data_IF_536627515024
#
_entry.id   IF_536627515024
#
_cell.length_a   1.000
_cell.length_b   1.000
_cell.length_c   1.000
_cell.angle_alpha   90.00
_cell.angle_beta   90.00
_cell.angle_gamma   90.00
#
_symmetry.space_group_name_H-M   'P 1'
#
loop_
_entity.id
_entity.type
_entity.pdbx_description
1 polymer ?
#
# COMPACT_ATOMS: atom_id res chain seq x y z
N UNK A 1 17.70 -46.59 63.62
CA UNK A 1 18.25 -45.64 64.29
C UNK A 1 16.84 -45.35 64.93
N UNK A 2 16.74 -44.82 66.15
CA UNK A 2 15.40 -43.64 66.35
C UNK A 2 16.07 -41.91 66.56
N UNK A 3 15.59 -41.51 65.70
CA UNK A 3 15.63 -40.21 65.59
C UNK A 3 14.87 -38.99 66.61
N UNK A 4 15.77 -38.62 67.38
CA UNK A 4 14.81 -37.76 68.18
C UNK A 4 13.99 -36.36 67.96
N UNK A 5 13.50 -36.63 68.56
CA UNK A 5 12.47 -35.37 68.76
C UNK A 5 12.58 -34.20 67.73
N UNK A 6 14.18 -33.56 68.25
CA UNK A 6 14.40 -32.27 67.67
C UNK A 6 15.21 -32.84 65.68
N UNK A 7 14.80 -33.50 65.79
CA UNK A 7 15.35 -34.11 64.37
C UNK A 7 14.13 -34.59 63.51
N UNK A 8 12.94 -35.08 64.11
CA UNK A 8 11.57 -35.39 63.02
C UNK A 8 11.04 -34.02 63.09
N UNK A 9 11.10 -32.72 63.97
CA UNK A 9 10.88 -31.04 63.80
C UNK A 9 11.30 -30.71 63.06
N UNK A 10 12.89 -30.65 62.93
CA UNK A 10 13.64 -29.76 61.59
C UNK A 10 13.12 -30.72 60.31
N UNK A 11 13.25 -31.32 60.22
CA UNK A 11 12.52 -32.38 58.66
C UNK A 11 11.47 -32.14 58.40
N UNK A 12 10.22 -31.70 59.77
CA UNK A 12 8.65 -31.20 59.36
C UNK A 12 8.87 -29.67 58.74
N UNK A 13 9.87 -29.16 59.51
CA UNK A 13 9.91 -27.70 59.14
C UNK A 13 10.52 -27.34 57.97
N UNK A 14 11.60 -28.24 57.40
CA UNK A 14 12.52 -28.66 55.94
C UNK A 14 11.41 -28.87 54.78
N UNK A 15 10.57 -29.88 54.99
CA UNK A 15 9.61 -29.90 54.15
C UNK A 15 8.21 -28.82 54.31
N UNK A 16 8.02 -28.18 55.55
CA UNK A 16 7.03 -26.82 54.60
C UNK A 16 7.73 -26.35 54.20
N UNK A 17 8.68 -25.70 54.66
CA UNK A 17 9.04 -24.65 54.09
C UNK A 17 9.48 -24.98 52.12
N UNK A 18 9.84 -25.88 51.83
CA UNK A 18 10.07 -25.92 50.85
C UNK A 18 8.99 -26.37 49.95
N UNK A 19 7.86 -26.90 50.95
CA UNK A 19 6.64 -27.13 50.04
C UNK A 19 5.97 -25.59 49.61
N UNK A 20 6.07 -24.47 50.75
CA UNK A 20 5.49 -23.20 50.54
C UNK A 20 6.56 -22.17 49.57
N UNK A 21 7.57 -23.01 49.55
CA UNK A 21 8.72 -22.27 48.44
C UNK A 21 7.96 -22.60 47.01
N UNK A 22 7.74 -24.01 47.00
CA UNK A 22 7.84 -24.61 45.76
C UNK A 22 6.10 -23.78 45.04
N UNK A 23 5.19 -24.10 46.06
CA UNK A 23 4.15 -23.20 45.80
C UNK A 23 3.77 -21.91 45.54
N UNK A 24 4.64 -20.86 45.83
CA UNK A 24 4.94 -19.63 45.90
C UNK A 24 5.41 -19.27 44.36
N UNK A 25 6.54 -20.11 44.33
CA UNK A 25 7.62 -19.89 42.84
C UNK A 25 6.22 -20.64 41.55
N UNK A 26 5.44 -21.54 41.97
CA UNK A 26 4.77 -21.74 40.96
C UNK A 26 4.11 -21.10 40.13
N UNK A 27 3.33 -20.47 41.74
CA UNK A 27 1.99 -19.56 41.69
C UNK A 27 2.77 -18.12 41.01
N UNK A 28 3.60 -17.53 41.14
CA UNK A 28 4.58 -16.73 40.76
C UNK A 28 4.89 -17.16 39.13
N UNK A 29 5.34 -17.70 38.53
CA UNK A 29 5.24 -18.55 37.36
C UNK A 29 3.82 -18.67 36.52
N UNK A 30 3.21 -18.68 36.93
CA UNK A 30 1.59 -19.00 36.25
C UNK A 30 1.45 -17.90 36.13
N UNK A 31 1.08 -17.20 37.03
CA UNK A 31 0.89 -15.37 36.98
C UNK A 31 1.91 -14.49 36.03
N UNK A 32 3.28 -14.50 36.17
CA UNK A 32 4.14 -14.07 34.87
C UNK A 32 4.11 -14.23 33.30
N UNK A 33 3.75 -15.63 33.28
CA UNK A 33 3.40 -16.51 32.04
C UNK A 33 2.15 -15.74 31.45
N UNK A 34 0.99 -15.85 31.93
CA UNK A 34 -0.16 -15.59 31.66
C UNK A 34 0.28 -13.90 31.34
N UNK A 35 0.36 -13.12 32.39
CA UNK A 35 1.05 -11.78 32.06
C UNK A 35 1.26 -11.61 30.85
N UNK A 36 2.71 -12.32 30.12
CA UNK A 36 3.29 -12.31 29.28
C UNK A 36 3.06 -12.54 28.01
N UNK A 37 2.24 -13.65 27.76
CA UNK A 37 1.20 -14.27 26.73
C UNK A 37 0.01 -12.98 26.84
N UNK A 38 -0.58 -12.29 27.42
CA UNK A 38 -1.82 -11.19 27.59
C UNK A 38 -0.78 -10.29 26.93
N UNK A 39 0.33 -9.96 27.49
CA UNK A 39 0.70 -8.36 26.78
C UNK A 39 1.09 -8.39 25.54
N UNK A 40 1.74 -9.88 25.18
CA UNK A 40 2.10 -10.21 23.69
C UNK A 40 1.00 -9.86 22.83
N UNK A 41 -0.03 -10.38 23.03
CA UNK A 41 -1.41 -10.66 22.53
C UNK A 41 -1.66 -9.13 22.26
N UNK A 42 -1.88 -8.55 23.06
CA UNK A 42 -2.36 -7.27 22.82
C UNK A 42 -1.21 -5.84 22.26
N UNK A 43 -0.19 -6.60 22.45
CA UNK A 43 0.95 -5.52 21.81
C UNK A 43 0.66 -6.09 19.94
N UNK A 44 0.81 -7.14 19.77
CA UNK A 44 0.43 -7.72 18.62
C UNK A 44 -0.96 -7.20 17.54
N UNK A 45 -1.96 -7.24 18.56
CA UNK A 45 -3.51 -7.03 18.25
C UNK A 45 -3.84 -5.30 18.00
N UNK A 46 -2.63 -4.48 18.83
CA UNK A 46 -2.33 -3.03 19.03
C UNK A 46 -1.91 -2.29 17.24
N UNK A 47 -0.53 -3.44 17.60
CA UNK A 47 0.47 -2.82 16.16
C UNK A 47 -0.54 -3.48 14.77
N UNK A 48 -1.10 -4.44 14.64
CA UNK A 48 -1.92 -4.62 13.80
C UNK A 48 -3.19 -3.48 13.13
N UNK A 49 -3.96 -3.05 14.45
CA UNK A 49 -4.61 -2.32 14.44
C UNK A 49 -4.11 -0.79 13.67
N UNK A 50 -2.80 -0.64 14.30
CA UNK A 50 -2.12 0.78 13.55
C UNK A 50 -1.96 0.47 11.69
N UNK A 51 -1.12 -0.61 11.95
CA UNK A 51 -0.59 -0.82 10.40
C UNK A 51 -1.98 -1.06 9.89
N UNK A 52 -2.91 -1.58 9.60
CA UNK A 52 -4.31 -1.24 9.16
C UNK A 52 -4.98 -0.05 8.71
N UNK A 53 -5.08 0.58 9.88
CA UNK A 53 -5.17 2.27 9.62
C UNK A 53 -4.24 2.74 8.81
N UNK A 54 -2.63 2.58 9.18
CA UNK A 54 -2.15 3.43 8.16
C UNK A 54 -2.49 3.06 6.28
N UNK A 55 -2.71 1.63 6.04
CA UNK A 55 -3.05 1.03 4.99
C UNK A 55 -4.29 1.72 4.67
N UNK A 56 -5.22 2.09 5.71
CA UNK A 56 -6.87 2.55 5.05
C UNK A 56 -6.56 4.22 4.69
N UNK A 57 -5.58 4.82 4.86
CA UNK A 57 -4.96 6.23 5.30
C UNK A 57 -4.61 6.42 3.89
N UNK A 58 -3.62 5.90 3.73
CA UNK A 58 -2.44 5.75 2.44
C UNK A 58 -3.63 5.11 1.66
N UNK A 59 -4.42 4.71 1.21
CA UNK A 59 -5.61 4.18 0.49
C UNK A 59 -6.42 5.11 0.21
N UNK A 60 -6.52 5.92 0.77
CA UNK A 60 -7.85 7.01 0.86
C UNK A 60 -7.20 8.35 0.29
N UNK A 61 -6.11 8.91 0.82
CA UNK A 61 -4.99 9.63 0.02
C UNK A 61 -4.80 9.46 -1.75
N UNK A 62 -4.30 8.24 -1.65
CA UNK A 62 -4.09 7.72 -2.97
C UNK A 62 -5.39 7.24 -3.88
N UNK A 63 -6.91 7.62 -3.72
CA UNK A 63 -7.90 7.63 -4.26
C UNK A 63 -8.31 8.97 -4.76
N UNK A 64 -8.31 9.90 -3.33
CA UNK A 64 -8.30 11.45 -3.91
C UNK A 64 -7.04 11.55 -4.34
N UNK A 65 -6.57 11.41 -4.74
CA UNK A 65 -5.28 12.12 -5.72
C UNK A 65 -5.51 11.45 -7.22
N UNK A 66 -6.33 10.35 -7.22
CA UNK A 66 -6.97 9.98 -8.62
C UNK A 66 -7.63 10.57 -9.07
N UNK A 67 -8.64 10.96 -8.09
CA UNK A 67 -9.43 11.98 -8.47
C UNK A 67 -9.69 13.21 -9.06
N UNK A 68 -8.44 13.47 -8.10
CA UNK A 68 -7.97 14.75 -8.54
C UNK A 68 -7.57 15.22 -9.81
N UNK A 69 -6.82 13.86 -10.51
CA UNK A 69 -6.21 13.84 -11.80
C UNK A 69 -7.04 13.46 -12.54
N UNK A 70 -7.80 12.57 -12.75
CA UNK A 70 -9.13 12.14 -13.57
C UNK A 70 -9.72 13.32 -13.62
N UNK A 71 -10.17 13.99 -13.28
CA UNK A 71 -11.12 14.75 -13.39
C UNK A 71 -10.82 16.16 -13.87
N UNK A 72 -9.33 16.45 -13.67
CA UNK A 72 -8.31 17.64 -14.04
C UNK A 72 -9.31 18.10 -15.58
N UNK A 73 -9.29 18.94 -16.14
CA UNK A 73 -10.03 19.72 -17.45
C UNK A 73 -8.74 19.06 -17.95
N UNK A 74 -7.43 19.74 -18.32
CA UNK A 74 -6.69 18.99 -19.10
C UNK A 74 -6.07 17.48 -19.30
N UNK A 75 -7.05 16.46 -18.49
CA UNK A 75 -6.72 14.89 -18.35
C UNK A 75 -8.01 14.64 -19.56
N UNK A 76 -8.77 15.17 -19.75
CA UNK A 76 -9.95 14.88 -20.88
C UNK A 76 -8.88 15.73 -22.52
N UNK A 77 -9.22 16.75 -22.17
CA UNK A 77 -8.85 17.89 -23.05
C UNK A 77 -7.50 16.98 -23.81
N UNK A 78 -6.35 16.51 -22.98
CA UNK A 78 -5.34 15.49 -23.53
C UNK A 78 -5.28 14.70 -24.42
N UNK A 79 -6.84 13.99 -24.04
CA UNK A 79 -7.37 12.81 -25.00
C UNK A 79 -8.24 12.89 -26.24
N UNK A 80 -8.66 13.75 -26.04
CA UNK A 80 -10.23 14.23 -26.73
C UNK A 80 -9.56 15.16 -28.57
N UNK A 81 -7.59 15.30 -28.67
CA UNK A 81 -7.65 16.14 -29.90
C UNK A 81 -6.03 16.51 -29.38
N UNK A 82 -5.44 15.15 -29.43
CA UNK A 82 -3.17 15.79 -29.14
C UNK A 82 -3.38 17.30 -29.04
N UNK A 83 -3.70 17.18 -28.06
CA UNK A 83 -3.37 18.36 -27.41
C UNK A 83 -2.18 18.79 -27.05
N UNK A 84 -1.08 19.24 -27.25
CA UNK A 84 0.63 19.67 -26.48
C UNK A 84 0.81 20.09 -25.21
N UNK A 85 -0.72 21.19 -25.44
CA UNK A 85 -0.68 22.08 -24.37
C UNK A 85 -1.27 21.32 -22.91
N UNK A 86 -2.29 20.67 -23.15
CA UNK A 86 -3.01 19.87 -22.36
C UNK A 86 -2.10 19.14 -21.46
N UNK A 87 -1.59 18.42 -22.52
CA UNK A 87 -0.71 17.14 -22.36
C UNK A 87 0.76 18.01 -21.30
N UNK A 88 0.95 19.39 -21.56
CA UNK A 88 2.04 19.41 -20.87
C UNK A 88 1.57 20.18 -19.47
N UNK A 89 0.33 20.50 -19.45
CA UNK A 89 -0.41 20.88 -18.44
C UNK A 89 -1.03 19.90 -17.07
N UNK A 90 -1.09 18.64 -17.56
CA UNK A 90 -1.17 17.38 -16.91
C UNK A 90 0.11 16.59 -16.49
N UNK A 91 0.98 16.20 -17.08
CA UNK A 91 2.54 16.51 -16.97
C UNK A 91 2.78 16.89 -16.01
N UNK A 92 2.92 18.12 -15.55
CA UNK A 92 3.51 19.17 -14.51
C UNK A 92 2.76 18.96 -13.05
N UNK A 93 1.32 18.29 -13.40
CA UNK A 93 0.22 18.16 -12.36
C UNK A 93 0.88 16.69 -11.97
N UNK A 94 1.12 15.69 -12.57
CA UNK A 94 1.40 14.52 -12.39
C UNK A 94 2.30 14.40 -11.37
N UNK A 95 3.82 15.71 -11.84
CA UNK A 95 5.15 15.82 -11.28
C UNK A 95 4.66 16.29 -9.69
N UNK A 96 4.10 17.33 -9.83
CA UNK A 96 3.35 18.25 -8.55
C UNK A 96 3.00 16.71 -7.50
N UNK A 97 1.90 16.40 -8.27
CA UNK A 97 1.25 14.83 -6.86
C UNK A 97 2.36 13.80 -6.70
N UNK A 98 3.23 13.59 -7.89
CA UNK A 98 4.49 12.92 -7.42
C UNK A 98 5.04 13.28 -6.33
N UNK A 99 5.22 14.77 -6.71
CA UNK A 99 6.73 15.75 -5.28
C UNK A 99 5.62 15.42 -3.85
N UNK A 100 4.65 15.74 -3.62
CA UNK A 100 3.72 15.47 -2.52
C UNK A 100 4.20 14.04 -1.86
N UNK A 101 4.11 13.04 -2.60
CA UNK A 101 4.08 11.54 -2.53
C UNK A 101 5.26 10.66 -3.24
N UNK A 102 6.28 10.57 -1.88
CA UNK A 102 7.21 9.83 -2.76
C UNK A 102 6.93 7.84 -3.06
N UNK A 103 5.71 7.70 -2.89
CA UNK A 103 5.41 6.60 -2.63
C UNK A 103 4.46 5.81 -3.71
N UNK A 104 4.59 7.21 -5.19
CA UNK A 104 4.19 6.86 -6.63
C UNK A 104 5.43 7.34 -7.55
N UNK A 105 5.59 6.15 -7.49
CA UNK A 105 6.53 5.26 -8.92
C UNK A 105 6.52 5.92 -10.47
N UNK A 106 5.08 5.64 -10.66
CA UNK A 106 4.83 6.43 -12.52
C UNK A 106 3.25 6.27 -11.72
N UNK A 107 3.01 7.74 -12.34
CA UNK A 107 1.76 8.42 -13.04
C UNK A 107 1.54 8.49 -14.48
N UNK A 108 0.38 8.04 -15.13
CA UNK A 108 0.21 8.23 -16.47
C UNK A 108 -1.65 8.19 -16.72
N UNK A 109 -1.71 8.63 -17.93
CA UNK A 109 -2.55 8.69 -18.54
C UNK A 109 -2.63 8.37 -20.13
N UNK A 110 -3.50 7.07 -20.16
CA UNK A 110 -3.60 5.92 -21.37
C UNK A 110 -4.78 6.52 -21.57
N UNK A 111 -5.29 6.19 -23.40
CA UNK A 111 -5.98 6.19 -23.48
C UNK A 111 -7.12 4.86 -24.20
N UNK A 112 -8.42 5.18 -23.82
CA UNK A 112 -9.31 4.36 -23.97
C UNK A 112 -9.46 3.32 -25.18
N UNK A 113 -9.20 3.95 -26.09
CA UNK A 113 -8.79 3.48 -28.12
C UNK A 113 -7.47 3.62 -27.94
N UNK A 114 -7.24 3.55 -29.43
CA UNK A 114 -5.49 3.46 -30.02
C UNK A 114 -4.76 2.34 -29.27
N UNK A 115 -5.44 1.71 -29.16
CA UNK A 115 -4.63 0.19 -28.22
C UNK A 115 -4.51 0.44 -26.63
N UNK A 116 -4.76 1.43 -26.41
CA UNK A 116 -4.93 1.78 -24.84
C UNK A 116 -2.94 2.59 -25.03
N UNK A 117 -2.80 3.94 -26.12
CA UNK A 117 -1.42 4.11 -26.01
C UNK A 117 -1.67 5.06 -24.55
N UNK A 118 -0.32 5.12 -24.06
CA UNK A 118 -0.22 6.17 -22.96
C UNK A 118 0.34 7.95 -23.53
N UNK A 119 -0.34 8.64 -23.47
CA UNK A 119 -0.50 9.89 -23.89
C UNK A 119 0.56 10.91 -22.77
N UNK A 120 0.54 11.14 -21.55
CA UNK A 120 1.41 11.78 -21.12
C UNK A 120 1.77 10.35 -19.59
N UNK A 121 2.98 10.21 -19.58
CA UNK A 121 3.59 9.91 -18.32
C UNK A 121 4.48 9.98 -17.62
N UNK A 122 5.03 10.19 -16.46
CA UNK A 122 5.88 10.79 -15.20
C UNK A 122 5.93 9.56 -14.57
N UNK A 123 7.51 9.50 -14.42
CA UNK A 123 8.17 8.29 -14.05
C UNK A 123 9.19 9.02 -12.60
N UNK A 124 9.19 8.02 -12.10
CA UNK A 124 10.41 8.81 -10.94
C UNK A 124 11.27 7.23 -11.24
N UNK A 125 12.47 8.43 -11.02
CA UNK A 125 14.39 7.54 -11.66
C UNK A 125 15.36 8.32 -10.44
N UNK A 126 15.17 7.01 -9.39
CA UNK A 126 16.15 7.22 -8.37
C UNK A 126 15.79 8.65 -7.55
N UNK A 127 16.62 9.79 -7.95
CA UNK A 127 15.94 10.99 -7.18
C UNK A 127 15.06 11.98 -8.18
N UNK A 128 14.94 12.18 -8.94
CA UNK A 128 14.02 12.71 -10.28
C UNK A 128 12.80 12.08 -10.13
N UNK A 129 12.43 13.17 -10.87
CA UNK A 129 10.68 12.68 -11.94
C UNK A 129 11.25 13.18 -13.63
N UNK A 130 11.04 11.85 -14.09
CA UNK A 130 11.55 12.42 -15.99
C UNK A 130 10.07 12.24 -16.70
N UNK A 131 9.30 13.32 -17.06
CA UNK A 131 8.69 13.27 -17.97
C UNK A 131 8.94 12.48 -19.03
N UNK A 132 8.07 10.82 -20.00
CA UNK A 132 8.81 10.59 -20.56
C UNK A 132 7.73 10.74 -22.25
N UNK A 133 8.47 10.59 -23.20
CA UNK A 133 7.82 11.44 -24.42
C UNK A 133 8.27 10.19 -25.61
N UNK A 134 7.72 10.79 -26.74
CA UNK A 134 7.91 10.13 -28.44
C UNK A 134 7.73 8.64 -28.01
N UNK A 135 8.56 8.06 -28.51
CA UNK A 135 8.61 6.61 -28.50
C UNK A 135 8.57 5.92 -27.60
N UNK A 136 8.78 6.41 -26.26
CA UNK A 136 9.17 5.30 -25.23
C UNK A 136 7.53 5.35 -24.69
N UNK A 137 6.70 6.41 -24.98
CA UNK A 137 5.65 5.81 -24.49
C UNK A 137 5.26 4.45 -24.96
N UNK A 138 3.88 3.69 -24.33
CA UNK A 138 3.57 2.18 -25.11
C UNK A 138 2.55 1.96 -25.06
N UNK A 139 2.07 1.18 -25.54
CA UNK A 139 0.41 0.52 -25.83
C UNK A 139 0.25 -0.15 -24.66
N UNK A 140 -0.98 -0.05 -23.36
CA UNK A 140 -1.02 -0.55 -22.17
C UNK A 140 -2.37 -1.20 -22.11
N UNK A 141 -3.16 -0.95 -23.95
CA UNK A 141 -4.92 -1.80 -23.45
C UNK A 141 -4.87 -3.35 -23.14
N UNK A 142 -4.16 -3.93 -23.04
CA UNK A 142 -4.28 -5.13 -23.02
C UNK A 142 -3.64 -5.75 -21.36
N UNK A 143 -3.37 -4.70 -20.82
CA UNK A 143 -3.18 -4.96 -19.14
C UNK A 143 -4.55 -4.43 -18.50
N UNK A 144 -4.62 -5.43 -17.40
CA UNK A 144 -6.44 -5.49 -16.70
C UNK A 144 -6.48 -4.09 -16.41
N UNK A 145 -5.42 -3.25 -15.43
CA UNK A 145 -5.62 -2.24 -14.93
C UNK A 145 -6.27 -1.07 -16.11
N UNK A 146 -5.98 -1.27 -17.59
CA UNK A 146 -6.79 -0.26 -18.10
C UNK A 146 -7.97 -1.15 -18.95
N UNK A 147 -7.93 -2.32 -19.49
CA UNK A 147 -9.45 -3.05 -20.12
C UNK A 147 -10.61 -2.88 -18.76
N UNK A 148 -10.28 -3.01 -17.56
CA UNK A 148 -11.11 -3.42 -16.65
C UNK A 148 -11.34 -1.87 -16.13
N UNK A 149 -10.72 -1.01 -16.09
CA UNK A 149 -10.58 0.40 -15.22
C UNK A 149 -11.54 1.16 -16.45
N UNK A 150 -11.52 0.80 -18.17
CA UNK A 150 -12.28 1.77 -18.77
C UNK A 150 -13.98 1.36 -18.87
N UNK A 151 -14.03 0.02 -17.58
CA UNK A 151 -15.87 -0.29 -17.66
C UNK A 151 -16.36 0.17 -16.42
N UNK A 152 -15.35 0.79 -15.67
CA UNK A 152 -15.83 1.52 -14.56
C UNK A 152 -16.98 2.43 -14.38
N UNK A 153 -17.51 2.93 -13.43
CA UNK A 153 -18.75 4.14 -13.53
C UNK A 153 -17.62 4.71 -13.50
N UNK A 154 -18.09 6.31 -13.29
CA UNK A 154 -17.18 7.51 -12.85
C UNK A 154 -17.19 7.63 -11.26
N UNK A 155 -15.63 7.67 -10.93
CA UNK A 155 -15.24 7.78 -9.73
C UNK A 155 -15.12 6.05 -8.97
N UNK A 156 -15.32 5.12 -9.59
CA UNK A 156 -14.71 4.03 -9.22
C UNK A 156 -13.55 4.06 -9.96
N UNK A 157 -12.53 3.46 -8.66
CA UNK A 157 -11.32 2.55 -9.03
C UNK A 157 -10.71 1.10 -8.90
N UNK A 158 -10.03 0.94 -9.80
CA UNK A 158 -9.56 -0.38 -10.12
C UNK A 158 -8.29 -0.43 -8.97
N UNK A 159 -8.35 -1.75 -8.01
CA UNK A 159 -6.74 -1.88 -7.60
C UNK A 159 -6.71 -3.09 -7.29
N UNK A 160 -5.16 -3.12 -8.11
CA UNK A 160 -4.68 -4.47 -8.70
C UNK A 160 -4.37 -5.44 -7.32
N UNK A 161 -4.01 -6.49 -7.82
CA UNK A 161 -3.31 -7.23 -6.98
C UNK A 161 -1.78 -6.85 -6.61
N UNK A 162 -1.20 -6.74 -5.66
CA UNK A 162 0.76 -7.11 -5.47
C UNK A 162 0.76 -7.03 -6.44
N UNK A 163 2.00 -6.51 -7.93
CA UNK A 163 2.56 -7.39 -8.49
C UNK A 163 3.95 -6.78 -8.67
N UNK A 164 4.75 -7.78 -8.97
CA UNK A 164 5.96 -7.42 -9.55
C UNK A 164 6.51 -6.68 -10.62
N UNK A 165 6.40 -5.71 -10.37
CA UNK A 165 6.75 -4.45 -11.83
C UNK A 165 7.65 -5.06 -13.38
N UNK A 166 7.25 -5.75 -14.17
CA UNK A 166 8.46 -6.04 -15.00
C UNK A 166 8.46 -5.31 -16.18
N UNK A 167 7.17 -4.23 -16.45
CA UNK A 167 7.72 -3.31 -16.92
C UNK A 167 9.21 -2.88 -18.00
N UNK A 168 9.24 -2.98 -19.19
CA UNK A 168 10.46 -2.34 -19.75
C UNK A 168 10.64 -0.98 -20.08
N UNK A 169 11.54 -0.17 -19.84
CA UNK A 169 11.59 1.08 -19.98
C UNK A 169 13.31 1.53 -19.04
N UNK A 170 13.87 2.68 -19.99
CA UNK A 170 14.70 3.42 -19.62
C UNK A 170 15.28 3.81 -17.82
N UNK A 171 13.34 3.99 -17.14
CA UNK A 171 13.69 4.97 -16.55
C UNK A 171 12.98 3.97 -15.09
N UNK A 172 13.42 2.34 -15.27
CA UNK A 172 12.59 1.88 -14.33
C UNK A 172 13.25 1.19 -13.29
N UNK A 173 13.00 1.48 -11.75
CA UNK A 173 13.31 0.60 -10.72
C UNK A 173 12.19 -1.01 -11.21
N UNK A 174 13.61 -1.83 -11.62
CA UNK A 174 13.28 -3.41 -11.24
C UNK A 174 12.48 -4.02 -10.42
N UNK A 175 11.73 -5.21 -10.72
CA UNK A 175 11.47 -5.98 -9.23
C UNK A 175 10.86 -5.26 -7.93
N UNK A 176 10.25 -4.12 -8.30
CA UNK A 176 9.55 -3.69 -7.06
C UNK A 176 8.08 -4.32 -6.93
N UNK A 177 7.49 -4.29 -5.78
CA UNK A 177 6.66 -4.74 -5.88
C UNK A 177 5.61 -3.88 -5.59
N UNK A 178 4.74 -3.61 -6.68
CA UNK A 178 3.79 -2.28 -6.87
C UNK A 178 2.24 -2.72 -6.97
N UNK A 179 1.54 -1.36 -6.77
CA UNK A 179 -0.21 -2.20 -6.93
C UNK A 179 -0.33 -0.67 -7.45
N UNK A 180 -1.38 -1.22 -8.40
CA UNK A 180 -1.57 -0.32 -9.71
C UNK A 180 -3.29 0.23 -9.23
N UNK A 181 -3.19 1.58 -8.99
CA UNK A 181 -4.22 2.07 -8.87
C UNK A 181 -5.15 2.64 -10.25
N UNK A 182 -6.33 2.61 -10.54
CA UNK A 182 -6.73 3.32 -11.93
C UNK A 182 -8.10 3.75 -11.55
N UNK A 183 -8.41 4.75 -12.46
CA UNK A 183 -9.82 5.32 -12.27
C UNK A 183 -10.28 5.85 -13.92
N UNK A 184 -11.22 5.96 -14.34
CA UNK A 184 -11.66 6.04 -15.66
C UNK A 184 -11.76 7.56 -15.81
N UNK A 185 -11.02 8.46 -16.78
CA UNK A 185 -11.28 9.76 -17.24
C UNK A 185 -12.55 10.20 -18.25
N UNK A 186 -13.40 10.60 -18.15
CA UNK A 186 -14.64 10.57 -18.90
C UNK A 186 -14.79 12.11 -19.74
N UNK A 187 -15.34 11.81 -20.79
CA UNK A 187 -15.39 13.11 -21.66
C UNK A 187 -17.12 13.79 -21.22
N UNK A 188 -17.08 14.92 -21.81
CA UNK A 188 -18.51 15.70 -21.80
C UNK A 188 -19.85 14.62 -21.66
N UNK A 189 -19.69 14.13 -22.61
CA UNK A 189 -20.84 12.85 -22.91
C UNK A 189 -21.08 11.54 -22.17
N UNK A 190 -20.00 11.65 -21.04
CA UNK A 190 -20.00 10.23 -20.14
C UNK A 190 -19.44 8.99 -20.49
N UNK A 191 -18.51 9.53 -21.86
CA UNK A 191 -18.04 8.44 -22.63
C UNK A 191 -16.55 8.51 -21.82
N UNK A 192 -16.41 7.04 -21.64
CA UNK A 192 -14.68 6.73 -21.25
C UNK A 192 -13.73 7.53 -22.19
N UNK A 193 -12.98 8.14 -22.08
CA UNK A 193 -12.26 8.69 -22.92
C UNK A 193 -10.73 7.81 -22.58
N UNK A 194 -10.22 7.55 -21.99
CA UNK A 194 -8.80 6.94 -21.26
C UNK A 194 -8.77 6.52 -19.45
N UNK A 195 -8.05 6.43 -18.96
CA UNK A 195 -7.35 5.53 -17.57
C UNK A 195 -6.70 6.29 -17.14
N UNK A 196 -6.48 7.23 -15.75
CA UNK A 196 -5.15 7.74 -14.93
C UNK A 196 -5.02 6.25 -14.38
N UNK A 197 -3.78 5.81 -14.17
CA UNK A 197 -3.14 5.13 -13.07
C UNK A 197 -2.02 5.69 -12.40
#
# INVERSE_FOLDING_TARGET
>A
MKFGIASRLSILLAVAVTVTAGVTAYSAYVVSRDLLVASAEDELLTSTKVLSRRIALARNENVRDLHILSQHPAAGAALEAENPTAQDQLAKLFELVMQASPAYYQVRLIAAHDHGLEHVRVDRDGTGLVRVTGDELQEKGHYPYVFDTARLAAGEIYLSRITINHEVGTHFVRDMPTIQLATPVLGAAGSVLGVVV
#
